data_IF_068190672535
#
_entry.id   IF_068190672535
#
_cell.length_a   1.000
_cell.length_b   1.000
_cell.length_c   1.000
_cell.angle_alpha   90.00
_cell.angle_beta   90.00
_cell.angle_gamma   90.00
#
_symmetry.space_group_name_H-M   'P 1'
#
loop_
_entity.id
_entity.type
_entity.pdbx_description
1 polymer ?
#
# COMPACT_ATOMS: atom_id res chain seq x y z
N UNK A 1 41.32 8.77 7.90
CA UNK A 1 41.60 9.45 8.64
C UNK A 1 43.64 9.52 8.43
N UNK A 2 43.99 10.60 8.66
CA UNK A 2 45.64 11.09 8.38
C UNK A 2 45.79 10.53 9.86
N UNK A 3 46.93 10.13 10.62
CA UNK A 3 47.53 10.22 11.25
C UNK A 3 49.36 10.59 11.43
N UNK A 4 49.66 11.74 12.05
CA UNK A 4 50.49 12.58 12.04
C UNK A 4 51.38 12.30 13.55
N UNK A 5 52.74 11.75 13.87
CA UNK A 5 53.62 11.56 14.85
C UNK A 5 54.10 12.68 14.98
N UNK A 6 54.06 13.27 16.57
CA UNK A 6 54.69 14.55 16.76
C UNK A 6 55.74 14.11 18.32
N UNK A 7 55.83 13.08 18.83
CA UNK A 7 56.63 12.04 19.26
C UNK A 7 57.97 12.55 18.90
N UNK A 8 58.76 12.62 20.88
CA UNK A 8 60.52 13.26 20.95
C UNK A 8 60.78 12.19 21.98
N UNK A 9 62.47 12.14 21.81
CA UNK A 9 63.18 11.38 22.57
C UNK A 9 64.50 11.93 23.35
N UNK A 10 64.42 12.09 24.98
CA UNK A 10 65.90 12.10 24.91
C UNK A 10 66.20 11.54 26.40
N UNK A 11 67.11 10.91 26.71
CA UNK A 11 68.06 10.75 25.30
C UNK A 11 67.58 9.14 24.33
N UNK A 12 68.26 8.74 23.39
CA UNK A 12 67.99 8.06 22.42
C UNK A 12 67.28 8.21 21.31
N UNK A 13 66.99 7.71 20.13
CA UNK A 13 66.33 7.61 19.21
C UNK A 13 64.56 6.62 19.09
N UNK A 14 63.96 7.33 18.62
CA UNK A 14 62.64 6.57 18.40
C UNK A 14 63.11 5.93 17.07
N UNK A 15 63.03 4.10 17.06
CA UNK A 15 63.01 3.09 16.92
C UNK A 15 62.00 2.64 15.54
N UNK A 16 60.71 2.49 16.55
CA UNK A 16 60.01 1.96 16.51
C UNK A 16 58.24 2.16 16.37
N UNK A 17 57.02 2.93 15.83
CA UNK A 17 55.95 3.30 15.90
C UNK A 17 54.94 1.88 15.56
N UNK A 18 53.63 1.47 16.29
CA UNK A 18 52.78 0.65 16.75
C UNK A 18 51.26 1.48 16.75
N UNK A 19 50.64 1.72 15.92
CA UNK A 19 49.30 2.44 16.03
C UNK A 19 48.44 1.02 16.38
N UNK A 20 47.52 1.42 17.40
CA UNK A 20 45.83 0.50 17.21
C UNK A 20 45.02 1.48 16.82
N UNK A 21 44.30 1.49 15.94
CA UNK A 21 43.27 2.39 15.75
C UNK A 21 42.01 2.09 16.16
N UNK A 22 41.95 1.34 17.53
CA UNK A 22 40.98 0.70 18.45
C UNK A 22 39.49 0.08 17.95
N UNK A 23 39.91 -0.07 16.03
CA UNK A 23 38.56 -1.00 15.38
C UNK A 23 39.49 -2.41 15.15
N UNK A 24 40.55 -2.90 15.75
CA UNK A 24 41.34 -3.85 15.32
C UNK A 24 42.45 -3.35 14.30
N UNK A 25 42.48 -2.61 13.90
CA UNK A 25 43.55 -2.26 12.63
C UNK A 25 44.64 -1.78 13.41
N UNK A 26 45.40 -1.84 13.12
CA UNK A 26 47.30 -1.45 13.11
C UNK A 26 48.11 -1.01 12.08
N UNK A 27 48.97 -0.35 12.36
CA UNK A 27 50.12 0.48 11.57
C UNK A 27 51.52 0.07 12.37
N UNK A 28 52.35 0.31 11.68
CA UNK A 28 53.81 0.24 12.37
C UNK A 28 54.77 1.26 11.60
N UNK A 29 54.11 2.30 10.78
CA UNK A 29 54.30 3.38 10.10
C UNK A 29 54.47 4.74 10.96
N UNK A 30 56.02 5.49 11.10
CA UNK A 30 55.92 6.83 11.53
C UNK A 30 54.58 7.38 11.86
N UNK A 31 54.07 7.87 10.39
CA UNK A 31 52.68 8.71 9.53
C UNK A 31 51.74 7.62 9.17
N UNK A 32 50.59 7.05 9.33
CA UNK A 32 49.96 6.61 9.25
C UNK A 32 48.68 7.41 8.56
N UNK A 33 48.12 5.80 7.98
CA UNK A 33 46.81 6.46 7.47
C UNK A 33 45.65 5.18 7.61
N UNK A 34 44.73 5.48 7.82
CA UNK A 34 43.83 4.71 8.22
C UNK A 34 42.26 4.45 8.13
N UNK A 35 41.25 3.72 7.08
CA UNK A 35 39.64 3.62 6.84
C UNK A 35 38.77 3.02 7.77
N UNK A 36 38.31 3.74 8.35
CA UNK A 36 37.32 3.46 9.18
C UNK A 36 36.04 2.70 8.54
N UNK A 37 35.58 1.41 8.70
CA UNK A 37 34.04 0.91 7.73
C UNK A 37 32.92 1.26 8.26
N UNK A 38 33.50 1.68 9.86
CA UNK A 38 31.92 2.36 10.40
C UNK A 38 31.54 3.61 11.23
N UNK A 39 30.73 4.05 11.66
CA UNK A 39 30.64 5.15 12.12
C UNK A 39 30.74 5.07 13.72
N UNK A 40 31.67 5.68 14.35
CA UNK A 40 31.98 5.06 15.83
C UNK A 40 32.73 6.03 16.13
N UNK A 41 33.35 6.53 17.78
CA UNK A 41 34.06 6.68 18.71
C UNK A 41 35.26 5.59 18.60
N UNK A 42 36.14 6.08 18.46
CA UNK A 42 37.50 5.11 18.27
C UNK A 42 38.68 5.84 19.48
N UNK A 43 39.28 4.58 20.20
CA UNK A 43 40.01 4.66 20.87
C UNK A 43 41.38 4.65 19.87
N UNK A 44 42.13 5.83 19.38
CA UNK A 44 43.45 5.59 18.42
C UNK A 44 44.48 5.58 19.41
N UNK A 45 45.51 4.91 19.85
CA UNK A 45 46.76 4.29 20.41
C UNK A 45 48.03 4.17 19.31
N UNK A 46 48.85 5.13 19.48
CA UNK A 46 50.29 5.36 19.34
C UNK A 46 51.46 4.74 20.51
N UNK A 47 51.76 3.33 20.42
CA UNK A 47 53.21 3.50 21.15
C UNK A 47 54.34 3.28 20.25
N UNK A 48 55.53 3.71 20.87
CA UNK A 48 56.75 4.18 20.51
C UNK A 48 58.19 3.58 21.15
N UNK A 49 58.55 2.95 20.70
CA UNK A 49 59.99 2.10 21.45
C UNK A 49 61.22 3.29 20.89
N UNK A 50 62.24 3.46 21.61
CA UNK A 50 63.58 3.94 21.17
C UNK A 50 64.33 2.93 21.31
N UNK A 51 65.74 3.46 20.78
CA UNK A 51 67.12 2.59 20.91
C UNK A 51 67.52 2.31 22.15
N UNK A 52 66.88 2.85 23.03
CA UNK A 52 67.36 2.50 24.22
C UNK A 52 66.64 1.39 24.89
N UNK A 53 65.56 0.96 24.27
CA UNK A 53 64.24 0.58 24.71
C UNK A 53 63.15 0.28 25.82
N UNK A 54 63.54 1.98 25.70
CA UNK A 54 62.33 2.72 26.36
C UNK A 54 60.96 2.70 25.30
N UNK A 55 59.76 2.68 26.40
CA UNK A 55 58.13 2.21 25.55
C UNK A 55 57.65 3.40 26.08
N UNK A 56 56.81 4.56 25.20
CA UNK A 56 55.76 5.32 25.54
C UNK A 56 54.50 4.87 24.70
N UNK A 57 53.28 4.82 25.48
CA UNK A 57 51.83 4.81 24.77
C UNK A 57 51.02 6.09 25.06
N UNK A 58 50.69 6.57 23.91
CA UNK A 58 49.75 8.00 23.61
C UNK A 58 48.47 7.37 23.03
N UNK A 59 47.39 7.57 23.68
CA UNK A 59 45.66 7.31 23.03
C UNK A 59 45.07 8.85 23.04
N UNK A 60 44.47 8.70 21.78
CA UNK A 60 43.33 9.72 21.70
C UNK A 60 42.11 9.34 21.25
N UNK A 61 40.97 9.93 21.23
CA UNK A 61 39.78 9.56 20.73
C UNK A 61 39.04 10.49 19.55
N UNK A 62 39.11 9.63 18.35
CA UNK A 62 38.56 10.08 17.50
C UNK A 62 36.92 9.89 16.89
N UNK A 63 36.14 10.73 16.45
CA UNK A 63 35.00 10.04 15.93
C UNK A 63 35.53 10.15 14.64
N UNK A 64 34.22 9.36 13.45
CA UNK A 64 33.88 8.64 12.63
C UNK A 64 32.43 9.16 12.51
N UNK A 65 31.75 9.98 11.98
CA UNK A 65 30.74 10.37 11.70
C UNK A 65 30.04 10.84 10.14
N UNK A 66 31.02 10.24 9.32
CA UNK A 66 30.66 11.21 8.04
C UNK A 66 30.60 9.64 6.87
N UNK A 67 30.75 8.61 7.66
CA UNK A 67 29.88 7.51 6.65
C UNK A 67 28.49 8.07 6.51
N UNK A 68 27.64 7.89 5.14
CA UNK A 68 26.48 8.01 5.43
C UNK A 68 25.76 6.72 5.66
N UNK A 69 25.37 6.77 6.87
CA UNK A 69 23.84 5.53 7.36
C UNK A 69 23.24 5.34 5.61
N UNK A 70 23.11 4.14 5.05
CA UNK A 70 21.96 3.67 4.24
C UNK A 70 20.54 4.32 4.53
N UNK A 71 19.48 4.75 3.83
CA UNK A 71 18.38 4.87 3.50
C UNK A 71 17.66 4.66 2.88
N UNK A 72 16.20 4.14 3.06
CA UNK A 72 15.43 3.57 2.10
C UNK A 72 13.96 3.13 2.88
N UNK A 73 13.01 3.54 1.84
CA UNK A 73 11.74 3.82 1.83
C UNK A 73 11.06 3.23 1.15
N UNK A 74 10.36 2.53 1.23
CA UNK A 74 9.11 1.60 0.56
C UNK A 74 8.41 2.02 0.30
N UNK A 75 7.67 2.54 -0.48
CA UNK A 75 6.39 3.06 -1.25
C UNK A 75 5.88 2.68 -2.30
N UNK A 76 4.65 2.29 -2.55
CA UNK A 76 3.85 2.37 -3.47
C UNK A 76 2.58 3.17 -3.83
N UNK A 77 2.52 3.13 -5.14
CA UNK A 77 1.15 3.61 -5.27
C UNK A 77 0.50 2.52 -6.01
N UNK A 78 -1.26 2.15 -6.31
CA UNK A 78 -1.49 1.61 -7.12
C UNK A 78 -2.77 2.44 -7.63
N UNK A 79 -3.39 1.94 -8.70
CA UNK A 79 -5.19 2.00 -8.93
C UNK A 79 -5.97 0.82 -9.36
N UNK A 80 -6.94 0.71 -9.10
CA UNK A 80 -7.76 -0.29 -9.93
C UNK A 80 -7.74 -0.16 -11.11
N UNK A 81 -7.63 -1.61 -11.86
CA UNK A 81 -7.85 -1.88 -12.93
C UNK A 81 -9.33 -2.11 -13.50
N UNK A 82 -9.20 -3.59 -14.18
CA UNK A 82 -10.43 -4.16 -14.53
C UNK A 82 -10.94 -5.09 -13.06
N UNK A 83 -11.76 -4.60 -12.21
CA UNK A 83 -12.62 -5.23 -10.83
C UNK A 83 -11.97 -6.59 -11.35
N UNK A 84 -11.98 -7.82 -10.12
CA UNK A 84 -10.72 -7.41 -9.11
C UNK A 84 -9.63 -7.17 -9.56
N UNK A 85 -9.02 -6.43 -10.00
CA UNK A 85 -7.52 -6.29 -10.31
C UNK A 85 -7.03 -5.38 -9.78
N UNK A 86 -6.40 -5.14 -9.20
CA UNK A 86 -5.30 -3.92 -8.55
C UNK A 86 -4.02 -3.69 -9.59
N UNK A 87 -3.52 -2.53 -9.51
CA UNK A 87 -1.93 -2.89 -10.46
C UNK A 87 -1.58 -1.85 -9.31
N UNK A 88 -0.28 -2.02 -8.99
CA UNK A 88 1.35 -1.61 -7.91
C UNK A 88 1.99 -1.10 -8.71
N UNK A 89 2.58 0.22 -8.02
CA UNK A 89 3.75 1.06 -9.27
C UNK A 89 4.30 1.12 -7.89
N UNK A 90 5.65 1.14 -8.32
CA UNK A 90 6.91 0.72 -6.68
C UNK A 90 7.27 2.48 -6.77
N UNK A 91 7.35 3.19 -6.11
CA UNK A 91 7.71 4.36 -5.68
C UNK A 91 8.56 4.69 -4.42
N UNK A 92 9.22 3.66 -4.32
CA UNK A 92 10.44 3.48 -3.11
C UNK A 92 11.73 4.43 -3.25
N UNK A 93 12.36 4.73 -2.71
CA UNK A 93 13.67 5.51 -2.35
C UNK A 93 14.83 5.13 -1.86
N UNK A 94 15.68 5.04 -2.16
CA UNK A 94 16.99 4.37 -1.49
C UNK A 94 18.12 5.93 -1.66
N UNK A 95 19.32 5.57 -0.55
CA UNK A 95 20.39 6.26 -0.86
C UNK A 95 21.09 5.66 0.48
N UNK A 96 22.57 5.56 0.03
CA UNK A 96 23.33 5.43 -1.39
C UNK A 96 23.44 4.48 -2.07
N UNK A 97 22.73 3.11 -1.90
CA UNK A 97 22.32 1.98 -1.89
C UNK A 97 21.26 2.07 -3.60
N UNK A 98 21.37 1.27 -3.66
CA UNK A 98 20.19 0.88 -5.11
C UNK A 98 19.20 -0.50 -4.93
N UNK A 99 17.67 -0.48 -4.57
CA UNK A 99 16.76 -1.14 -4.06
C UNK A 99 17.39 -2.41 -5.19
N UNK A 100 17.01 -3.50 -4.38
CA UNK A 100 17.81 -4.94 -5.49
C UNK A 100 16.89 -6.09 -5.49
N UNK A 101 15.72 -5.73 -4.19
CA UNK A 101 14.25 -6.93 -4.17
C UNK A 101 13.33 -5.83 -4.21
N UNK A 102 12.02 -6.91 -4.35
CA UNK A 102 10.98 -5.92 -3.74
C UNK A 102 9.71 -7.40 -3.69
N UNK A 103 9.53 -6.95 -2.32
CA UNK A 103 8.51 -8.05 -1.55
C UNK A 103 7.21 -7.62 -1.52
N UNK A 104 5.76 -7.97 -2.26
CA UNK A 104 4.67 -8.02 -2.13
C UNK A 104 3.63 -9.24 -1.43
N UNK A 105 3.05 -8.64 -0.35
CA UNK A 105 2.22 -9.32 0.28
C UNK A 105 0.98 -8.55 -0.29
N UNK A 106 -0.20 -9.24 -0.59
CA UNK A 106 -1.58 -8.58 -1.06
C UNK A 106 -2.29 -8.39 0.62
N UNK A 107 -1.93 -9.27 1.61
CA UNK A 107 -3.06 -9.35 2.90
C UNK A 107 -4.05 -10.49 2.19
N UNK A 108 -3.87 -11.39 1.49
CA UNK A 108 -5.26 -12.42 0.89
C UNK A 108 -4.84 -13.67 0.60
N UNK A 109 -3.06 -13.72 1.14
CA UNK A 109 -2.66 -14.72 1.06
C UNK A 109 -1.44 -14.69 -0.30
N UNK A 110 -2.06 -14.02 -1.07
CA UNK A 110 -1.07 -13.40 -3.00
C UNK A 110 0.11 -12.95 -2.16
N UNK A 111 1.32 -13.48 -3.55
CA UNK A 111 2.64 -12.85 -3.21
C UNK A 111 3.24 -12.29 -4.19
N UNK A 112 4.04 -11.20 -4.59
CA UNK A 112 4.74 -11.20 -5.69
C UNK A 112 6.33 -10.58 -5.24
N UNK A 113 7.37 -10.48 -6.47
CA UNK A 113 8.63 -10.45 -6.41
C UNK A 113 9.10 -9.16 -7.34
N UNK A 114 7.68 -9.10 -8.15
CA UNK A 114 8.16 -7.76 -8.94
C UNK A 114 7.67 -6.78 -8.52
N UNK A 115 8.81 -5.60 -9.03
CA UNK A 115 8.68 -4.55 -8.67
C UNK A 115 7.82 -3.34 -8.80
N UNK A 116 7.05 -3.61 -10.32
CA UNK A 116 5.61 -2.67 -10.17
C UNK A 116 4.69 -4.75 -10.55
N UNK A 117 3.85 -4.64 -9.85
CA UNK A 117 3.13 -6.03 -9.78
C UNK A 117 1.58 -5.89 -10.21
N UNK A 118 0.80 -6.60 -10.26
CA UNK A 118 -0.40 -6.66 -10.65
C UNK A 118 -1.13 -7.98 -9.45
N UNK A 119 -2.23 -8.00 -9.39
CA UNK A 119 -3.15 -8.70 -7.99
C UNK A 119 -4.46 -9.05 -8.05
N UNK A 120 -5.14 -9.65 -8.49
CA UNK A 120 -6.41 -10.05 -8.60
C UNK A 120 -7.24 -10.87 -7.27
N UNK A 121 -7.83 -9.81 -6.44
CA UNK A 121 -8.31 -10.05 -5.34
C UNK A 121 -9.87 -11.05 -5.45
N UNK A 122 -9.75 -12.24 -4.84
CA UNK A 122 -11.02 -12.87 -5.46
C UNK A 122 -12.00 -12.79 -4.71
N UNK A 123 -11.81 -11.90 -3.51
CA UNK A 123 -13.38 -11.64 -3.09
C UNK A 123 -13.63 -9.70 -2.69
N UNK A 124 -14.65 -9.38 -2.76
CA UNK A 124 -15.26 -8.41 -2.07
C UNK A 124 -14.24 -8.17 -0.61
N UNK A 125 -13.56 -6.86 -0.13
CA UNK A 125 -13.47 -7.02 1.10
C UNK A 125 -12.29 -5.76 1.30
N UNK A 126 -11.97 -5.93 2.21
CA UNK A 126 -10.62 -4.48 2.51
C UNK A 126 -9.66 -5.94 2.86
N UNK A 127 -8.46 -5.30 2.39
CA UNK A 127 -7.17 -5.78 2.22
C UNK A 127 -6.04 -4.89 2.64
N UNK A 128 -5.08 -5.47 3.42
CA UNK A 128 -3.63 -4.64 3.74
C UNK A 128 -2.82 -5.20 2.94
N UNK A 129 -2.30 -4.32 1.90
CA UNK A 129 -1.08 -4.99 1.32
C UNK A 129 0.17 -4.04 1.68
N UNK A 130 1.25 -4.53 1.67
CA UNK A 130 2.86 -4.38 1.81
C UNK A 130 3.27 -5.07 0.93
N UNK A 131 4.25 -3.64 0.62
CA UNK A 131 5.53 -4.05 0.37
C UNK A 131 6.89 -3.66 1.26
N UNK A 132 7.61 -4.78 0.86
CA UNK A 132 8.85 -4.76 1.58
C UNK A 132 10.26 -4.61 0.57
N UNK A 133 11.16 -3.87 0.65
CA UNK A 133 12.14 -3.72 -0.10
C UNK A 133 13.57 -4.08 0.60
N UNK A 134 14.36 -4.01 -0.45
CA UNK A 134 15.68 -4.56 -0.06
C UNK A 134 17.04 -3.94 -1.04
N UNK A 135 18.03 -3.25 -0.39
CA UNK A 135 18.68 -2.17 -1.47
C UNK A 135 20.20 -3.48 -1.11
N UNK A 136 21.04 -2.89 -2.02
CA UNK A 136 22.72 -3.59 -2.39
C UNK A 136 23.43 -3.16 -0.91
N UNK A 137 22.83 -2.72 -0.13
CA UNK A 137 23.64 -2.21 1.73
C UNK A 137 22.54 -2.67 2.62
N UNK A 138 22.02 -3.58 2.39
CA UNK A 138 21.02 -4.49 3.50
C UNK A 138 20.26 -3.53 3.89
N UNK A 139 19.71 -2.03 3.40
CA UNK A 139 18.77 -1.82 4.05
C UNK A 139 17.20 -2.69 3.96
N UNK A 140 16.61 -2.29 5.07
CA UNK A 140 15.08 -2.85 4.53
C UNK A 140 14.07 -1.94 5.10
N UNK A 141 12.96 -1.72 4.19
CA UNK A 141 11.93 -1.14 4.25
C UNK A 141 10.46 -1.22 4.07
N UNK A 142 9.87 -1.61 4.82
CA UNK A 142 8.18 -2.03 4.90
C UNK A 142 7.06 -0.81 4.52
N UNK A 143 6.12 -0.88 3.71
CA UNK A 143 5.29 0.26 3.64
C UNK A 143 3.98 -0.72 3.82
N UNK A 144 2.90 -0.15 4.17
CA UNK A 144 1.40 -1.18 4.12
C UNK A 144 0.18 -0.26 3.53
N UNK A 145 -0.39 -0.23 2.85
CA UNK A 145 -1.73 0.50 2.25
C UNK A 145 -3.01 -0.45 2.47
N UNK A 146 -3.93 0.09 2.87
CA UNK A 146 -5.60 -0.63 2.98
C UNK A 146 -6.14 -0.15 1.61
N UNK A 147 -6.04 -1.28 1.08
CA UNK A 147 -6.63 -2.14 -0.59
C UNK A 147 -8.08 -2.41 -0.44
N UNK A 148 -9.34 -1.23 -0.62
CA UNK A 148 -10.78 -1.80 -0.77
C UNK A 148 -11.06 -2.47 -2.05
N UNK A 149 -11.70 -3.85 -2.06
CA UNK A 149 -12.12 -4.30 -3.35
C UNK A 149 -14.13 -4.49 -3.40
N UNK A 150 -14.48 -4.05 -3.98
CA UNK A 150 -16.12 -3.55 -4.43
C UNK A 150 -16.36 -3.69 -5.27
N UNK A 151 -16.09 -5.15 -5.83
CA UNK A 151 -16.44 -5.23 -7.28
C UNK A 151 -18.07 -6.08 -7.43
N UNK A 152 -18.71 -4.97 -8.25
CA UNK A 152 -20.19 -5.73 -8.46
C UNK A 152 -19.49 -7.02 -9.44
N UNK A 153 -19.37 -7.95 -9.12
CA UNK A 153 -19.86 -8.99 -9.78
C UNK A 153 -21.01 -9.24 -10.44
N UNK A 154 -21.00 -9.37 -11.38
CA UNK A 154 -22.44 -8.97 -12.44
C UNK A 154 -23.67 -9.80 -11.73
N UNK A 155 -24.75 -9.03 -11.81
CA UNK A 155 -25.82 -9.57 -11.17
C UNK A 155 -26.40 -10.39 -10.38
N UNK A 156 -25.30 -11.57 -9.87
CA UNK A 156 -26.08 -12.55 -8.94
C UNK A 156 -25.40 -12.29 -7.49
N UNK A 157 -24.85 -11.46 -7.28
CA UNK A 157 -24.30 -10.82 -5.67
C UNK A 157 -25.37 -9.82 -5.53
N UNK A 158 -26.23 -9.22 -6.12
CA UNK A 158 -27.78 -8.97 -6.06
C UNK A 158 -28.66 -10.02 -5.47
N UNK A 159 -29.01 -10.52 -4.75
CA UNK A 159 -30.00 -10.99 -3.88
C UNK A 159 -30.68 -9.86 -3.15
N UNK A 160 -31.02 -8.71 -4.03
CA UNK A 160 -31.97 -7.95 -4.27
C UNK A 160 -32.72 -8.27 -5.70
N UNK A 161 -33.98 -9.00 -5.25
CA UNK A 161 -35.39 -8.91 -6.60
C UNK A 161 -34.76 -8.11 -7.71
N UNK A 162 -34.42 -8.22 -8.70
CA UNK A 162 -34.21 -6.86 -9.82
C UNK A 162 -35.56 -6.18 -10.43
N UNK A 163 -36.07 -5.55 -9.72
CA UNK A 163 -37.01 -5.21 -10.45
C UNK A 163 -36.72 -4.34 -11.74
N UNK A 164 -36.63 -5.33 -12.89
CA UNK A 164 -37.35 -4.78 -13.99
C UNK A 164 -38.56 -3.95 -14.49
N UNK A 165 -38.48 -2.92 -14.86
CA UNK A 165 -39.40 -2.43 -15.09
C UNK A 165 -39.69 -1.86 -17.04
N UNK A 166 -40.58 -3.07 -17.58
CA UNK A 166 -40.67 -3.12 -18.94
C UNK A 166 -42.15 -2.69 -19.40
N UNK A 167 -42.50 -2.09 -20.71
CA UNK A 167 -40.86 -1.54 -21.64
C UNK A 167 -40.38 0.28 -20.32
N UNK A 168 -39.19 0.62 -20.96
CA UNK A 168 -39.10 1.71 -20.53
C UNK A 168 -37.97 2.60 -21.23
N UNK A 169 -38.26 3.70 -22.49
CA UNK A 169 -39.85 4.60 -21.97
C UNK A 169 -40.70 3.61 -22.11
N UNK A 170 -41.80 4.28 -21.52
CA UNK A 170 -43.55 3.33 -21.50
C UNK A 170 -44.93 4.51 -22.06
N UNK A 171 -45.30 3.71 -22.90
CA UNK A 171 -46.42 4.47 -23.38
C UNK A 171 -47.35 4.06 -22.61
N UNK A 172 -48.61 2.95 -22.84
CA UNK A 172 -49.61 2.92 -21.76
C UNK A 172 -49.52 1.82 -20.40
N UNK A 173 -48.61 1.08 -20.16
CA UNK A 173 -48.34 0.11 -19.58
C UNK A 173 -46.64 -0.18 -19.27
N UNK A 174 -46.51 -0.63 -17.58
CA UNK A 174 -45.53 -1.21 -17.67
C UNK A 174 -45.65 -2.32 -16.98
N UNK A 175 -44.27 -3.53 -16.82
CA UNK A 175 -44.93 -4.84 -16.27
C UNK A 175 -43.02 -4.91 -15.39
N UNK A 176 -43.35 -5.32 -14.09
CA UNK A 176 -42.44 -6.00 -13.62
C UNK A 176 -42.01 -7.26 -13.63
N UNK A 177 -40.91 -7.60 -13.81
CA UNK A 177 -40.19 -9.07 -13.73
C UNK A 177 -39.93 -9.34 -12.43
N UNK A 178 -40.34 -9.92 -11.87
CA UNK A 178 -40.36 -10.47 -10.60
C UNK A 178 -40.44 -12.19 -10.46
N UNK A 179 -39.39 -12.39 -9.31
CA UNK A 179 -39.18 -13.88 -9.56
C UNK A 179 -40.07 -14.35 -8.28
N UNK A 180 -40.60 -15.22 -7.95
CA UNK A 180 -40.95 -15.94 -6.81
C UNK A 180 -41.94 -14.65 -5.96
N UNK A 181 -42.33 -14.27 -6.23
CA UNK A 181 -43.16 -13.04 -5.57
C UNK A 181 -44.71 -13.82 -5.11
N UNK A 182 -45.33 -14.19 -4.25
CA UNK A 182 -46.32 -14.64 -3.67
C UNK A 182 -47.50 -13.36 -3.93
N UNK A 183 -47.15 -11.78 -2.98
CA UNK A 183 -47.66 -10.86 -2.85
C UNK A 183 -46.77 -9.34 -3.10
N UNK A 184 -47.28 -8.55 -3.67
CA UNK A 184 -46.48 -7.34 -4.08
C UNK A 184 -47.34 -6.03 -3.27
N UNK A 185 -46.49 -5.58 -2.42
CA UNK A 185 -47.54 -4.02 -2.26
C UNK A 185 -46.18 -2.95 -3.28
N UNK A 186 -47.18 -1.83 -3.75
CA UNK A 186 -46.69 -0.79 -4.67
C UNK A 186 -46.96 0.17 -4.41
N UNK A 187 -46.01 1.54 -4.98
CA UNK A 187 -46.22 2.73 -4.75
C UNK A 187 -45.87 3.58 -5.97
N UNK A 188 -46.51 3.84 -6.93
CA UNK A 188 -45.68 4.90 -8.31
C UNK A 188 -45.96 6.54 -7.28
N UNK A 189 -44.68 7.03 -7.89
CA UNK A 189 -44.88 8.21 -7.45
C UNK A 189 -43.79 8.98 -8.36
N UNK A 190 -44.71 10.36 -8.79
CA UNK A 190 -44.05 11.14 -9.84
C UNK A 190 -42.18 11.68 -8.84
N UNK A 191 -41.94 12.44 -10.07
CA UNK A 191 -40.37 12.96 -9.66
C UNK A 191 -40.60 14.26 -8.86
N UNK A 192 -41.56 14.35 -8.85
CA UNK A 192 -42.19 15.57 -7.45
C UNK A 192 -42.86 15.23 -6.56
N UNK A 193 -42.54 14.03 -6.25
CA UNK A 193 -42.71 13.28 -4.93
C UNK A 193 -44.59 12.78 -4.85
N UNK A 194 -45.47 13.41 -5.39
CA UNK A 194 -46.60 13.02 -5.73
C UNK A 194 -46.84 11.79 -5.96
N UNK A 195 -47.50 11.23 -4.83
CA UNK A 195 -47.63 9.58 -5.32
C UNK A 195 -49.28 9.59 -6.23
N UNK A 196 -48.75 9.02 -7.01
CA UNK A 196 -50.12 9.00 -8.24
C UNK A 196 -50.81 7.37 -8.41
N UNK A 197 -49.99 6.44 -7.66
CA UNK A 197 -50.65 5.31 -7.64
C UNK A 197 -49.92 4.25 -6.29
N UNK A 198 -51.38 3.66 -5.93
CA UNK A 198 -50.54 2.46 -4.51
C UNK A 198 -51.55 1.18 -4.66
N UNK A 199 -50.88 0.28 -4.58
CA UNK A 199 -52.31 -1.23 -4.19
C UNK A 199 -50.92 -2.32 -4.06
N UNK A 200 -52.17 -3.56 -4.12
CA UNK A 200 -51.33 -5.13 -3.87
C UNK A 200 -51.98 -5.53 -5.54
N UNK A 201 -50.66 -6.32 -5.34
CA UNK A 201 -50.63 -7.61 -6.31
C UNK A 201 -50.42 -9.37 -5.86
N UNK A 202 -50.37 -9.84 -6.64
CA UNK A 202 -50.63 -11.60 -6.29
C UNK A 202 -50.16 -12.10 -7.23
N UNK A 203 -49.04 -13.23 -7.01
CA UNK A 203 -48.36 -13.37 -7.58
C UNK A 203 -49.12 -14.26 -9.07
N UNK A 204 -50.50 -14.80 -9.05
CA UNK A 204 -51.16 -15.05 -10.00
C UNK A 204 -51.18 -14.52 -11.74
N UNK A 205 -50.68 -12.99 -11.38
CA UNK A 205 -50.84 -12.24 -12.32
C UNK A 205 -49.57 -11.79 -12.92
N UNK A 206 -49.83 -11.62 -14.33
CA UNK A 206 -48.55 -10.49 -15.01
C UNK A 206 -48.67 -9.45 -14.07
N UNK A 207 -47.48 -8.54 -13.70
CA UNK A 207 -47.16 -7.81 -12.76
C UNK A 207 -46.99 -6.14 -13.92
N UNK A 208 -48.07 -6.82 -14.85
CA UNK A 208 -48.41 -4.86 -15.20
C UNK A 208 -49.37 -3.69 -14.56
N UNK A 209 -49.16 -2.56 -14.64
CA UNK A 209 -49.38 -1.17 -14.37
C UNK A 209 -49.83 -0.54 -15.58
N UNK A 210 -51.65 -0.58 -15.74
CA UNK A 210 -51.75 0.43 -16.69
C UNK A 210 -51.80 2.18 -16.17
N UNK A 211 -50.65 2.81 -17.04
CA UNK A 211 -50.16 4.27 -16.91
C UNK A 211 -50.68 4.80 -18.45
N UNK A 212 -51.36 4.65 -18.76
CA UNK A 212 -52.24 5.63 -19.64
C UNK A 212 -52.97 6.85 -19.36
N UNK A 213 -53.21 6.70 -18.35
CA UNK A 213 -53.81 8.20 -17.86
C UNK A 213 -52.49 8.93 -17.14
N UNK A 214 -51.60 8.43 -16.87
CA UNK A 214 -50.13 8.99 -16.28
C UNK A 214 -49.45 10.53 -17.20
N UNK A 215 -49.33 11.61 -16.49
CA UNK A 215 -48.87 12.71 -17.19
C UNK A 215 -47.26 12.30 -17.78
N UNK A 216 -46.73 12.70 -19.00
CA UNK A 216 -45.49 12.27 -19.65
C UNK A 216 -44.51 12.83 -18.53
N UNK A 217 -43.54 12.02 -18.15
CA UNK A 217 -42.47 12.37 -17.02
C UNK A 217 -41.59 10.97 -16.56
N UNK A 218 -41.02 11.02 -15.14
CA UNK A 218 -40.34 10.60 -14.68
C UNK A 218 -40.99 10.01 -13.57
N UNK A 219 -40.82 8.68 -13.03
CA UNK A 219 -41.73 7.93 -11.57
C UNK A 219 -40.60 7.03 -11.56
N UNK A 220 -40.81 6.83 -10.23
CA UNK A 220 -40.39 6.00 -8.97
C UNK A 220 -41.30 4.97 -8.92
N UNK A 221 -41.19 3.89 -8.99
CA UNK A 221 -42.47 2.68 -8.69
C UNK A 221 -41.15 2.18 -7.18
N UNK A 222 -41.81 2.14 -6.04
CA UNK A 222 -41.55 1.33 -5.00
C UNK A 222 -42.47 0.13 -4.48
N UNK A 223 -41.83 -0.90 -4.31
CA UNK A 223 -42.57 -2.34 -4.10
C UNK A 223 -42.15 -2.85 -2.57
N UNK A 224 -42.64 -3.83 -1.88
CA UNK A 224 -42.61 -4.52 -0.94
C UNK A 224 -42.98 -5.35 -1.13
N UNK A 225 -41.84 -6.60 -0.78
CA UNK A 225 -42.13 -7.85 -0.86
C UNK A 225 -41.26 -8.77 0.26
N UNK A 226 -42.28 -9.29 1.16
CA UNK A 226 -41.85 -9.88 1.92
C UNK A 226 -41.53 -9.23 3.09
N UNK A 227 -41.75 -7.65 3.09
CA UNK A 227 -41.05 -6.72 4.08
C UNK A 227 -40.44 -5.98 3.74
N UNK A 228 -39.39 -6.33 2.26
CA UNK A 228 -38.44 -5.68 2.16
C UNK A 228 -38.82 -4.73 1.15
N UNK A 229 -38.42 -3.56 0.91
CA UNK A 229 -38.39 -2.72 -0.28
C UNK A 229 -37.45 -2.18 -1.50
N UNK A 230 -38.16 -2.41 -2.55
CA UNK A 230 -37.50 -2.21 -3.37
C UNK A 230 -38.22 -0.80 -4.48
N UNK A 231 -37.13 -0.62 -5.24
CA UNK A 231 -37.89 0.70 -6.46
C UNK A 231 -37.10 0.51 -7.65
N UNK A 232 -37.75 1.09 -8.11
CA UNK A 232 -36.87 1.11 -9.98
C UNK A 232 -37.15 2.75 -10.50
N UNK A 233 -36.66 3.05 -11.13
CA UNK A 233 -38.04 4.31 -12.33
C UNK A 233 -37.90 4.05 -13.69
N UNK A 234 -38.83 4.83 -14.05
CA UNK A 234 -39.27 4.55 -15.45
C UNK A 234 -40.16 6.14 -15.68
N UNK A 235 -39.79 6.26 -17.46
CA UNK A 235 -40.36 6.88 -18.20
C UNK A 235 -40.97 6.87 -18.88
N UNK A 236 -42.44 7.55 -18.91
CA UNK A 236 -43.86 7.85 -19.78
C UNK A 236 -43.40 8.42 -20.93
N UNK A 237 -43.94 8.61 -21.60
CA UNK A 237 -44.00 9.06 -22.81
C UNK A 237 -45.13 9.03 -23.79
#
# INVERSE_FOLDING_TARGET
VLFFDASTSSPGTITDWSYDFGDGGTSSLQNSTHTYSANGTYAVCLTIVTSDSCTSTYCDTIVVNCLQQSTCDAFFQYTLGACPTVLFFDASTSSPGTITDWSYDFGDGGTSSLQNSTHTYTANGTYVACLTIVTSDSCTSTYCDTIQISCIAGIDDLNLLNLIVMPNPAQNEISLQLENASTVNYKIIMYNGKVVATGTRHSDTNHTFDISEFAKGAYFLEIEIDGTRHSAKFMKY
#
